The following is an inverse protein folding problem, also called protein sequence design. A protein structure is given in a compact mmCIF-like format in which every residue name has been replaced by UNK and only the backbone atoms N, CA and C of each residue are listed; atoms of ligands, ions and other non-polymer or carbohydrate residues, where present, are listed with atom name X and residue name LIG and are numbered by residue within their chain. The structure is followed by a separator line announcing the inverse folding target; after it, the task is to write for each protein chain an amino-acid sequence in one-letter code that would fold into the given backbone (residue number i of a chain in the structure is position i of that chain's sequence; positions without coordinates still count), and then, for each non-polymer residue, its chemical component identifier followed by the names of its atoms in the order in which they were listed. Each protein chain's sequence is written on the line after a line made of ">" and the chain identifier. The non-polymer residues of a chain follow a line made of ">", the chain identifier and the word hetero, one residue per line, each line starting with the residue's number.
data_IF_742709904187
#
_entry.id   IF_742709904187
#
_cell.length_a   1.000
_cell.length_b   1.000
_cell.length_c   1.000
_cell.angle_alpha   90.00
_cell.angle_beta   90.00
_cell.angle_gamma   90.00
#
_symmetry.space_group_name_H-M   'P 1'
#
loop_
_entity.id
_entity.type
_entity.pdbx_description
1 polymer ?
#
# COMPACT_ATOMS: atom_id res chain seq x y z
N UNK A 1 -5.05 -11.43 -6.21
CA UNK A 1 -5.12 -10.37 -6.37
C UNK A 1 -5.49 -10.35 -8.00
N UNK A 2 -4.58 -10.08 -8.99
CA UNK A 2 -4.45 -9.80 -10.80
C UNK A 2 -4.33 -11.44 -10.75
N UNK A 3 -4.12 -12.00 -10.09
CA UNK A 3 -4.27 -13.86 -11.12
C UNK A 3 -5.64 -14.39 -11.24
N UNK A 4 -5.87 -13.86 -10.27
CA UNK A 4 -7.59 -14.24 -10.34
C UNK A 4 -8.60 -14.19 -11.19
N UNK A 5 -7.68 -13.00 -12.65
CA UNK A 5 -8.62 -12.95 -13.82
C UNK A 5 -8.38 -13.90 -14.98
N UNK A 6 -9.77 -14.39 -14.79
CA UNK A 6 -9.94 -15.30 -16.03
C UNK A 6 -10.06 -14.96 -17.20
N UNK A 7 -10.11 -15.86 -18.14
CA UNK A 7 -10.20 -15.45 -19.52
C UNK A 7 -11.86 -14.70 -19.47
N UNK A 8 -12.64 -15.09 -19.01
CA UNK A 8 -14.24 -14.78 -19.20
C UNK A 8 -13.93 -13.12 -18.47
N UNK A 9 -13.32 -12.96 -17.04
CA UNK A 9 -13.96 -11.36 -17.08
C UNK A 9 -12.51 -10.35 -17.83
N UNK A 10 -11.59 -11.33 -18.45
CA UNK A 10 -10.76 -10.58 -19.84
C UNK A 10 -11.93 -10.14 -20.83
N UNK A 11 -12.56 -10.98 -21.42
CA UNK A 11 -13.54 -10.73 -22.33
C UNK A 11 -14.47 -9.40 -21.71
N UNK A 12 -14.77 -9.64 -20.52
CA UNK A 12 -16.08 -8.78 -20.17
C UNK A 12 -15.44 -7.29 -20.26
N UNK A 13 -14.38 -7.57 -19.32
CA UNK A 13 -13.54 -5.71 -19.60
C UNK A 13 -13.35 -5.39 -21.38
N UNK A 14 -12.99 -6.59 -22.25
CA UNK A 14 -12.89 -5.67 -23.39
C UNK A 14 -14.38 -5.32 -23.81
N UNK A 15 -14.79 -6.16 -23.47
CA UNK A 15 -16.91 -5.54 -24.21
C UNK A 15 -16.99 -4.26 -23.27
N UNK A 16 -17.15 -4.23 -22.33
CA UNK A 16 -17.25 -3.45 -21.71
C UNK A 16 -16.07 -1.83 -21.81
N UNK A 17 -14.92 -1.87 -22.43
CA UNK A 17 -14.15 -0.91 -22.90
C UNK A 17 -14.52 -0.58 -24.45
N UNK A 18 -15.30 -1.47 -24.66
CA UNK A 18 -15.75 -1.36 -26.37
C UNK A 18 -16.93 -0.62 -26.50
N UNK A 19 -17.86 -0.32 -25.26
CA UNK A 19 -19.06 -0.21 -24.99
C UNK A 19 -18.82 1.12 -24.61
N UNK A 20 -18.14 1.71 -23.44
CA UNK A 20 -17.70 2.85 -23.25
C UNK A 20 -17.37 3.53 -24.48
N UNK A 21 -15.76 2.77 -24.61
CA UNK A 21 -15.28 4.16 -25.97
C UNK A 21 -16.01 3.82 -27.09
N UNK A 22 -16.48 2.93 -27.58
CA UNK A 22 -16.57 2.18 -28.77
C UNK A 22 -15.77 1.65 -29.49
N UNK A 23 -15.80 0.82 -30.81
CA UNK A 23 -14.87 -0.07 -31.13
C UNK A 23 -14.04 0.36 -32.20
N UNK A 24 -14.28 1.57 -32.51
CA UNK A 24 -14.02 2.36 -33.66
C UNK A 24 -13.08 3.32 -33.31
N UNK A 25 -12.95 3.92 -31.79
CA UNK A 25 -12.52 4.88 -30.84
C UNK A 25 -10.92 4.17 -30.31
N UNK A 26 -11.26 2.63 -29.72
CA UNK A 26 -10.68 2.34 -28.61
C UNK A 26 -8.99 1.80 -29.28
N UNK A 27 -9.38 1.50 -30.30
CA UNK A 27 -7.62 1.73 -31.53
C UNK A 27 -6.72 2.67 -31.19
N UNK A 28 -8.14 4.05 -31.27
CA UNK A 28 -7.42 5.16 -31.70
C UNK A 28 -6.69 5.88 -30.45
N UNK A 29 -7.63 5.45 -29.53
CA UNK A 29 -7.26 5.72 -27.69
C UNK A 29 -5.94 4.89 -27.32
N UNK A 30 -5.94 3.31 -27.50
CA UNK A 30 -4.88 3.01 -27.37
C UNK A 30 -3.44 3.69 -28.29
N UNK A 31 -3.24 4.21 -29.34
CA UNK A 31 -2.48 4.28 -30.02
C UNK A 31 -1.93 5.45 -29.59
N UNK A 32 -2.88 6.69 -29.21
CA UNK A 32 -2.79 7.71 -28.64
C UNK A 32 -1.84 8.11 -27.06
N UNK A 33 -2.32 7.18 -26.42
CA UNK A 33 -1.76 6.54 -24.81
C UNK A 33 -0.17 6.36 -25.06
N UNK A 34 -0.30 5.32 -26.06
CA UNK A 34 1.01 4.73 -26.65
C UNK A 34 1.90 5.52 -27.34
N UNK A 35 1.52 6.31 -28.00
CA UNK A 35 2.24 7.47 -28.11
C UNK A 35 3.01 8.89 -27.29
N UNK A 36 1.54 8.75 -26.22
CA UNK A 36 2.39 10.12 -24.64
C UNK A 36 3.09 9.07 -24.02
N UNK A 37 3.04 7.98 -23.89
CA UNK A 37 3.89 7.19 -22.97
C UNK A 37 5.06 7.71 -23.53
N UNK A 38 5.43 7.08 -25.03
CA UNK A 38 6.99 7.39 -25.40
C UNK A 38 7.75 8.69 -25.32
N UNK A 39 6.25 9.51 -25.95
CA UNK A 39 6.96 11.30 -25.36
C UNK A 39 7.67 11.88 -23.78
N UNK A 40 6.82 10.92 -22.84
CA UNK A 40 6.79 11.30 -21.79
C UNK A 40 8.51 10.59 -21.28
N UNK A 41 9.07 9.41 -22.22
CA UNK A 41 9.94 8.34 -21.77
C UNK A 41 10.87 9.69 -22.36
N UNK A 42 11.04 9.78 -23.46
CA UNK A 42 11.57 10.41 -24.61
C UNK A 42 12.20 12.17 -23.39
N UNK A 43 11.18 12.99 -23.26
CA UNK A 43 11.25 13.67 -22.41
C UNK A 43 12.46 14.08 -21.25
N UNK A 44 11.77 12.86 -20.71
CA UNK A 44 12.53 12.29 -18.92
C UNK A 44 13.98 12.42 -19.41
N UNK A 45 14.22 11.17 -20.36
CA UNK A 45 15.40 10.85 -21.10
C UNK A 45 16.30 12.09 -21.38
N UNK A 46 15.61 13.01 -22.40
CA UNK A 46 15.98 14.49 -22.78
C UNK A 46 16.57 15.48 -21.29
N UNK A 47 15.57 15.25 -20.71
CA UNK A 47 15.35 16.57 -19.05
C UNK A 47 16.89 15.71 -18.19
N UNK A 48 16.94 14.72 -18.32
CA UNK A 48 18.31 13.66 -17.65
C UNK A 48 19.61 14.22 -17.92
N UNK A 49 19.72 13.88 -19.46
CA UNK A 49 20.84 14.37 -20.18
C UNK A 49 21.44 16.05 -19.98
N UNK A 50 20.23 16.79 -20.08
CA UNK A 50 20.12 17.98 -19.79
C UNK A 50 20.99 18.26 -19.23
N UNK A 51 20.42 18.03 -17.96
CA UNK A 51 20.90 18.22 -16.26
C UNK A 51 22.60 17.56 -16.27
N UNK A 52 22.17 16.50 -16.63
CA UNK A 52 23.91 15.84 -16.63
C UNK A 52 24.82 16.37 -17.26
N UNK A 53 24.55 16.84 -17.99
CA UNK A 53 25.08 17.96 -19.46
C UNK A 53 25.65 19.37 -18.60
N UNK A 54 24.49 19.93 -17.69
CA UNK A 54 24.92 21.87 -16.95
C UNK A 54 25.22 21.54 -15.89
N UNK A 55 24.88 20.48 -15.21
CA UNK A 55 25.30 20.28 -13.37
C UNK A 55 26.19 19.21 -13.07
N UNK A 56 27.15 18.98 -14.25
CA UNK A 56 28.38 18.25 -14.28
C UNK A 56 27.99 16.30 -13.35
N UNK A 57 29.13 15.93 -13.31
CA UNK A 57 28.99 14.16 -13.19
C UNK A 57 28.03 14.07 -11.53
N UNK A 58 28.06 15.12 -10.92
CA UNK A 58 27.37 14.92 -9.56
C UNK A 58 26.44 14.97 -9.40
N UNK A 59 25.66 14.92 -10.48
CA UNK A 59 23.88 14.42 -10.99
C UNK A 59 23.99 12.92 -11.59
N UNK A 60 25.16 12.20 -11.48
CA UNK A 60 24.74 10.76 -12.11
C UNK A 60 24.13 10.09 -10.90
N UNK A 61 23.91 10.25 -9.66
CA UNK A 61 23.24 9.43 -8.93
C UNK A 61 22.03 9.91 -8.99
N UNK A 62 21.20 10.91 -9.22
CA UNK A 62 19.48 10.78 -9.43
C UNK A 62 19.05 9.97 -10.72
N UNK A 63 19.68 8.36 -10.28
CA UNK A 63 18.89 7.32 -11.06
C UNK A 63 17.64 7.35 -10.41
N UNK A 64 16.50 7.38 -10.61
CA UNK A 64 15.42 6.93 -10.54
C UNK A 64 15.10 5.41 -10.70
N UNK A 65 15.95 4.67 -10.79
CA UNK A 65 15.77 3.30 -11.40
C UNK A 65 15.01 2.50 -9.89
N UNK A 66 14.65 3.06 -9.14
CA UNK A 66 13.89 2.33 -8.49
C UNK A 66 12.63 2.88 -7.58
N UNK A 67 11.75 3.54 -8.52
CA UNK A 67 10.32 4.13 -7.77
C UNK A 67 9.84 3.38 -6.43
N UNK A 68 10.72 2.38 -5.79
CA UNK A 68 10.27 2.06 -4.63
C UNK A 68 10.97 2.65 -3.50
N UNK A 69 10.46 3.57 -2.79
CA UNK A 69 10.93 4.60 -1.79
C UNK A 69 11.77 3.59 -0.93
N UNK A 70 11.59 2.32 -0.48
CA UNK A 70 12.49 1.53 0.67
C UNK A 70 13.69 1.42 -0.42
N UNK A 71 14.01 1.27 -1.12
CA UNK A 71 14.95 1.05 -2.13
C UNK A 71 15.82 1.86 -2.12
N UNK A 72 15.36 3.28 -2.45
CA UNK A 72 16.17 4.47 -2.59
C UNK A 72 16.11 5.14 -1.30
N UNK A 73 15.66 4.90 -0.08
CA UNK A 73 15.84 4.90 1.31
C UNK A 73 16.82 3.50 1.59
N UNK A 74 16.85 2.92 1.02
CA UNK A 74 18.20 1.57 1.74
C UNK A 74 19.41 2.16 0.87
N UNK A 75 19.30 2.56 -0.16
CA UNK A 75 20.61 2.79 -0.86
C UNK A 75 20.98 4.30 -0.51
N UNK A 76 20.11 5.34 0.02
CA UNK A 76 20.54 6.28 0.33
C UNK A 76 20.93 6.72 2.13
N UNK A 77 20.81 5.60 3.01
CA UNK A 77 21.15 5.26 4.15
C UNK A 77 22.19 4.31 4.17
N UNK A 78 22.67 3.62 3.02
CA UNK A 78 23.77 3.25 2.97
C UNK A 78 24.75 3.82 2.09
N UNK A 79 24.50 4.68 1.68
CA UNK A 79 25.30 5.87 1.01
C UNK A 79 26.19 6.83 1.70
N UNK A 80 24.82 7.62 2.52
CA UNK A 80 25.23 8.94 3.07
C UNK A 80 25.23 8.02 4.77
N UNK A 81 26.58 8.69 5.36
CA UNK A 81 27.18 8.29 6.80
C UNK A 81 26.50 8.61 7.42
N UNK A 82 25.94 9.97 7.65
CA UNK A 82 25.24 10.39 8.27
C UNK A 82 23.73 9.97 8.69
N UNK A 83 23.18 9.09 7.87
CA UNK A 83 22.26 8.38 7.80
C UNK A 83 22.48 6.89 8.30
N UNK A 84 23.71 6.70 8.21
CA UNK A 84 24.14 5.26 8.60
C UNK A 84 24.11 5.70 10.34
N UNK A 85 24.39 6.57 10.95
CA UNK A 85 24.77 7.10 12.43
C UNK A 85 23.18 6.81 12.74
N UNK A 86 22.38 7.21 11.66
CA UNK A 86 21.19 7.52 12.63
C UNK A 86 20.38 6.02 12.57
N UNK A 87 20.93 5.03 11.60
CA UNK A 87 19.97 3.86 11.68
C UNK A 87 20.73 3.37 13.03
N UNK A 88 21.94 3.40 12.91
CA UNK A 88 22.57 2.44 14.30
C UNK A 88 22.18 3.28 15.67
N UNK A 89 22.24 4.44 15.53
CA UNK A 89 21.27 5.08 17.08
C UNK A 89 19.98 4.61 17.12
N UNK A 90 18.95 4.36 15.73
CA UNK A 90 18.07 3.86 15.98
C UNK A 90 17.68 2.21 16.38
N UNK A 91 18.81 1.84 15.89
CA UNK A 91 19.63 0.17 16.36
C UNK A 91 19.60 -0.06 18.02
N UNK A 92 20.42 1.10 18.47
CA UNK A 92 20.62 1.13 19.05
C UNK A 92 19.85 1.04 20.69
N UNK A 93 18.97 2.71 20.23
CA UNK A 93 17.75 3.22 21.08
C UNK A 93 16.60 1.79 20.47
N UNK A 94 16.46 0.73 21.66
CA UNK A 94 15.33 -0.15 21.49
C UNK A 94 14.15 0.15 21.53
N UNK A 95 13.62 0.93 20.51
CA UNK A 95 12.47 1.62 20.72
C UNK A 95 11.23 0.69 19.90
N UNK A 96 11.94 -0.30 19.23
CA UNK A 96 11.04 -1.14 18.86
C UNK A 96 10.09 -2.29 19.74
N UNK A 97 11.36 -2.26 20.69
CA UNK A 97 10.84 -3.52 21.51
C UNK A 97 10.25 -2.58 22.50
N UNK A 98 10.61 -1.56 23.08
CA UNK A 98 9.97 -0.84 24.07
C UNK A 98 8.20 -0.91 23.51
N UNK A 99 8.48 -0.12 21.78
CA UNK A 99 7.12 -0.11 21.71
C UNK A 99 6.14 -1.10 21.40
N UNK A 100 7.09 -2.48 21.08
CA UNK A 100 6.11 -3.52 21.04
C UNK A 100 5.56 -3.58 23.32
N UNK A 101 6.55 -3.96 23.90
CA UNK A 101 6.52 -3.83 25.31
C UNK A 101 5.66 -3.14 26.20
N UNK A 102 5.35 -1.39 25.38
CA UNK A 102 3.76 -0.71 26.09
C UNK A 102 2.96 -0.95 25.24
N UNK A 103 3.04 -1.73 24.35
CA UNK A 103 1.69 -2.14 23.47
C UNK A 103 0.95 -3.36 24.35
N UNK A 104 1.96 -4.05 24.54
CA UNK A 104 1.47 -5.69 25.31
C UNK A 104 1.08 -5.16 27.09
N UNK A 105 1.63 -4.36 27.66
CA UNK A 105 1.12 -3.68 28.72
C UNK A 105 0.14 -3.00 28.40
N UNK A 106 -0.48 -2.25 27.55
CA UNK A 106 -1.91 -1.55 27.29
C UNK A 106 -2.63 -2.82 27.07
N UNK A 107 -2.30 -3.93 26.37
CA UNK A 107 -3.27 -4.95 25.64
C UNK A 107 -3.13 -6.23 27.70
N UNK A 108 -2.73 -6.17 27.73
CA UNK A 108 -2.54 -7.03 28.76
C UNK A 108 -3.45 -6.72 30.19
N UNK A 109 -3.96 -5.61 30.33
CA UNK A 109 -4.95 -5.27 31.65
C UNK A 109 -6.10 -5.35 31.56
N UNK A 110 -6.95 -6.91 31.03
CA UNK A 110 -7.98 -7.20 30.84
C UNK A 110 -7.99 -8.89 31.31
N UNK A 111 -7.18 -9.51 32.52
CA UNK A 111 -7.68 -10.56 33.19
C UNK A 111 -7.38 -10.16 35.12
N UNK A 112 -8.56 -10.52 35.29
CA UNK A 112 -8.34 -10.87 36.54
C UNK A 112 -9.89 -10.14 37.32
N UNK A 113 -10.69 -11.11 38.38
CA UNK A 113 -11.40 -12.26 38.13
C UNK A 113 -12.98 -12.45 38.61
N UNK A 114 -13.59 -13.66 38.65
CA UNK A 114 -14.72 -13.43 39.27
C UNK A 114 -15.33 -13.22 40.24
N UNK A 115 -16.49 -12.17 40.85
CA UNK A 115 -16.56 -11.86 42.10
C UNK A 115 -17.97 -12.14 41.83
N UNK A 116 -19.04 -13.42 42.25
CA UNK A 116 -20.49 -13.38 42.86
C UNK A 116 -21.21 -12.67 43.15
N UNK A 117 -22.55 -12.20 42.61
CA UNK A 117 -23.05 -11.40 43.00
C UNK A 117 -24.50 -12.10 42.76
N UNK A 118 -25.22 -13.48 43.45
CA UNK A 118 -26.10 -13.57 43.55
C UNK A 118 -27.46 -12.78 43.83
N UNK A 119 -28.45 -13.58 42.75
CA UNK A 119 -29.98 -13.42 43.06
C UNK A 119 -30.89 -11.69 42.64
N UNK A 120 -31.70 -11.84 42.11
CA UNK A 120 -33.15 -11.71 42.12
C UNK A 120 -33.65 -11.61 40.60
N UNK A 121 -35.03 -12.18 39.97
CA UNK A 121 -36.10 -13.57 40.12
C UNK A 121 -36.93 -13.31 39.21
N UNK A 122 -37.53 -14.35 38.96
CA UNK A 122 -38.82 -14.33 38.57
C UNK A 122 -38.51 -14.65 37.16
N UNK A 123 -38.60 -16.13 36.52
CA UNK A 123 -39.63 -17.42 36.48
C UNK A 123 -41.06 -17.21 35.58
N UNK A 124 -40.98 -18.48 35.27
CA UNK A 124 -42.30 -18.62 34.25
C UNK A 124 -42.61 -18.14 33.06
N UNK A 125 -42.57 -18.44 31.79
CA UNK A 125 -43.74 -20.19 31.31
C UNK A 125 -45.11 -19.70 30.31
N UNK A 126 -45.26 -20.47 29.25
CA UNK A 126 -45.76 -20.93 28.91
C UNK A 126 -47.36 -20.05 28.64
N UNK A 127 -48.04 -20.54 27.54
CA UNK A 127 -49.51 -20.65 27.37
C UNK A 127 -49.95 -19.73 26.32
N UNK A 128 -50.91 -20.98 24.95
CA UNK A 128 -51.62 -20.94 24.29
C UNK A 128 -52.54 -19.64 23.59
N UNK A 129 -53.23 -19.35 22.55
CA UNK A 129 -54.46 -18.38 22.32
C UNK A 129 -55.22 -20.15 21.66
N UNK A 130 -56.50 -20.22 22.38
CA UNK A 130 -57.52 -20.77 22.08
C UNK A 130 -57.97 -20.95 21.12
N UNK A 131 -59.15 -21.75 20.37
CA UNK A 131 -60.08 -21.65 19.31
C UNK A 131 -61.35 -22.20 20.10
N UNK A 132 -62.67 -21.68 19.92
CA UNK A 132 -64.32 -21.98 20.36
C UNK A 132 -64.11 -22.02 21.62
#
# INVERSE_FOLDING_TARGET
>A
MFSDIGALELVTLVVLAVLVFGPDKLPKVIQDVSRFIRKVREFSDSAKNDIRSELGPEFKDFEFEDLNPKTFLRKQLENNEDLRELKDLRGTFDLKKEMNEVADAVHGRETLPAVNGSATGGAAAGGTPAGT
#
